data_IF_235820319732
#
_entry.id   IF_235820319732
#
_cell.length_a   1.000
_cell.length_b   1.000
_cell.length_c   1.000
_cell.angle_alpha   90.00
_cell.angle_beta   90.00
_cell.angle_gamma   90.00
#
_symmetry.space_group_name_H-M   'P 1'
#
loop_
_entity.id
_entity.type
_entity.pdbx_description
1 polymer ?
#
# COMPACT_ATOMS: atom_id res chain seq x y z
N UNK A 1 -10.32 21.78 -8.12
CA UNK A 1 -8.92 22.06 -8.28
C UNK A 1 -8.58 21.17 -7.13
N UNK A 2 -8.27 20.06 -6.93
CA UNK A 2 -7.44 19.00 -5.88
C UNK A 2 -6.09 19.65 -5.56
N UNK A 3 -5.84 20.28 -4.63
CA UNK A 3 -4.47 20.50 -3.65
C UNK A 3 -3.59 19.81 -3.85
N UNK A 4 -2.22 19.58 -5.01
CA UNK A 4 -1.58 18.87 -5.05
C UNK A 4 -0.45 18.66 -3.65
N UNK A 5 -0.60 19.01 -2.98
CA UNK A 5 -0.17 18.89 -1.87
C UNK A 5 -0.26 18.18 -0.55
N UNK A 6 -1.16 17.46 -1.01
CA UNK A 6 -1.25 16.49 -0.06
C UNK A 6 -0.90 14.90 -0.34
N UNK A 7 -0.32 14.60 -0.90
CA UNK A 7 0.38 13.60 -1.23
C UNK A 7 2.02 13.76 -0.92
N UNK A 8 2.38 14.59 -1.45
CA UNK A 8 3.99 15.16 -0.62
C UNK A 8 4.49 15.90 0.30
N UNK A 9 3.07 16.51 1.12
CA UNK A 9 3.40 17.03 2.74
C UNK A 9 3.49 15.73 3.82
N UNK A 10 4.10 16.02 4.63
CA UNK A 10 4.07 15.14 5.94
C UNK A 10 3.60 15.96 6.58
N UNK A 11 1.95 15.09 6.88
CA UNK A 11 1.23 15.91 7.78
C UNK A 11 1.85 16.67 9.08
N UNK A 12 1.64 17.66 9.48
CA UNK A 12 1.95 17.89 10.54
C UNK A 12 1.77 17.76 12.00
N UNK A 13 1.22 16.43 11.76
CA UNK A 13 1.25 15.42 13.12
C UNK A 13 2.00 14.88 13.72
N UNK A 14 2.93 15.05 13.26
CA UNK A 14 4.79 13.71 13.42
C UNK A 14 5.26 14.40 14.81
N UNK A 15 4.64 15.56 15.57
CA UNK A 15 5.17 16.35 16.98
C UNK A 15 4.99 15.77 18.31
N UNK A 16 3.62 14.37 18.05
CA UNK A 16 3.15 13.83 19.18
C UNK A 16 3.48 12.41 19.47
N UNK A 17 4.53 12.21 20.66
CA UNK A 17 4.49 11.04 21.15
C UNK A 17 3.67 10.25 21.32
N UNK A 18 2.33 10.82 21.36
CA UNK A 18 0.54 10.10 21.69
C UNK A 18 0.64 9.36 20.32
N UNK A 19 1.03 9.57 19.39
CA UNK A 19 0.45 8.13 17.78
C UNK A 19 1.57 7.31 18.35
N UNK A 20 2.88 7.38 18.69
CA UNK A 20 3.79 6.21 19.03
C UNK A 20 3.22 5.12 20.15
N UNK A 21 2.65 6.19 21.50
CA UNK A 21 2.34 5.88 22.65
C UNK A 21 0.91 4.99 22.20
N UNK A 22 0.29 5.29 21.48
CA UNK A 22 -1.01 5.00 20.98
C UNK A 22 -0.74 3.64 20.43
N UNK A 23 -0.38 3.04 19.47
CA UNK A 23 0.26 2.79 18.54
C UNK A 23 0.78 1.16 19.31
N UNK A 24 1.94 1.71 20.79
CA UNK A 24 1.84 0.63 21.67
C UNK A 24 0.97 -0.01 22.53
N UNK A 25 -0.21 1.24 23.20
CA UNK A 25 -1.10 0.71 23.82
C UNK A 25 -1.83 -0.06 23.02
N UNK A 26 -2.17 -0.08 21.73
CA UNK A 26 -3.09 -1.03 20.95
C UNK A 26 -2.55 -2.38 21.17
N UNK A 27 -1.49 -1.97 20.48
CA UNK A 27 -0.89 -3.83 20.41
C UNK A 27 -0.50 -4.86 21.63
N UNK A 28 -0.73 -3.98 22.71
CA UNK A 28 -0.50 -4.26 24.10
C UNK A 28 -2.16 -4.84 24.71
N UNK A 29 -3.20 -4.38 23.85
CA UNK A 29 -4.22 -4.81 24.13
C UNK A 29 -5.42 -4.24 25.38
N UNK A 30 -4.71 -2.42 25.19
CA UNK A 30 -4.99 -1.81 26.10
C UNK A 30 -5.88 -0.34 25.83
N UNK A 31 -6.35 -0.26 24.34
CA UNK A 31 -7.09 0.71 24.13
C UNK A 31 -8.06 0.35 23.31
N UNK A 32 -9.59 0.96 23.48
CA UNK A 32 -10.85 0.67 23.28
C UNK A 32 -11.07 1.55 21.78
N UNK A 33 -10.23 2.02 20.67
CA UNK A 33 -10.04 2.81 19.19
C UNK A 33 -10.43 1.30 17.93
N UNK A 34 -10.99 2.02 17.52
CA UNK A 34 -11.29 1.60 16.35
C UNK A 34 -10.08 0.55 15.17
N UNK A 35 -10.18 -0.53 14.97
CA UNK A 35 -8.68 -0.98 14.14
C UNK A 35 -8.37 -0.01 12.85
N UNK A 36 -9.45 0.54 12.52
CA UNK A 36 -8.95 1.76 11.35
C UNK A 36 -8.14 3.05 11.90
N UNK A 37 -8.59 3.24 12.63
CA UNK A 37 -7.69 4.43 13.46
C UNK A 37 -6.39 3.78 13.82
N UNK A 38 -6.15 2.52 14.03
CA UNK A 38 -4.79 2.18 14.43
C UNK A 38 -4.00 2.00 13.41
N UNK A 39 -4.77 1.47 11.72
CA UNK A 39 -3.78 1.61 10.64
C UNK A 39 -3.43 2.42 9.91
N UNK A 40 -3.91 3.24 9.95
CA UNK A 40 -3.59 4.77 9.99
C UNK A 40 -2.85 4.86 10.23
N UNK A 41 -2.75 5.14 11.66
CA UNK A 41 -1.66 5.75 12.56
C UNK A 41 -0.06 4.66 11.76
N UNK A 42 -0.43 3.77 12.15
CA UNK A 42 0.82 2.56 11.60
C UNK A 42 1.07 2.44 10.17
N UNK A 43 0.36 3.09 9.14
CA UNK A 43 0.85 3.50 7.98
C UNK A 43 1.13 5.08 8.14
N UNK A 44 1.16 6.08 8.70
CA UNK A 44 1.50 7.23 8.82
C UNK A 44 3.25 7.13 9.56
N UNK A 45 3.42 6.67 10.63
CA UNK A 45 4.49 6.60 10.76
C UNK A 45 5.50 5.60 10.62
N UNK A 46 4.86 4.49 9.77
CA UNK A 46 6.19 4.51 8.91
C UNK A 46 6.53 4.55 7.44
N UNK A 47 5.73 5.60 7.56
CA UNK A 47 6.23 6.36 6.51
C UNK A 47 7.16 7.33 6.80
N UNK A 48 6.87 7.63 8.28
CA UNK A 48 7.76 8.69 8.87
C UNK A 48 9.04 8.16 8.78
N UNK A 49 9.41 7.29 9.69
CA UNK A 49 10.33 6.45 9.81
C UNK A 49 11.23 6.09 8.60
N UNK A 50 10.96 5.47 7.27
CA UNK A 50 10.94 5.16 6.57
C UNK A 50 12.09 6.19 5.74
N UNK A 51 11.14 7.99 5.44
CA UNK A 51 11.39 8.48 5.12
C UNK A 51 12.90 9.75 5.94
N UNK A 52 13.02 9.35 7.60
CA UNK A 52 14.14 9.37 8.38
C UNK A 52 14.93 8.53 8.48
N UNK A 53 15.26 7.63 7.18
CA UNK A 53 16.09 6.71 7.57
C UNK A 53 16.24 5.33 8.55
N UNK A 54 15.04 5.37 9.11
CA UNK A 54 15.15 4.57 10.42
C UNK A 54 14.14 3.02 10.02
N UNK A 55 14.74 2.71 8.71
CA UNK A 55 14.16 1.53 8.27
C UNK A 55 13.93 0.41 8.91
N UNK A 56 14.88 -0.07 9.77
CA UNK A 56 14.75 -1.21 10.79
C UNK A 56 13.19 -1.01 11.54
N UNK A 57 13.05 0.35 12.28
CA UNK A 57 11.89 0.73 13.01
C UNK A 57 10.47 0.57 11.79
N UNK A 58 10.76 0.84 10.98
CA UNK A 58 9.71 0.97 10.36
C UNK A 58 9.59 -0.91 10.19
N UNK A 59 10.50 -1.46 9.76
CA UNK A 59 10.13 -2.66 9.39
C UNK A 59 9.16 -3.67 10.76
N UNK A 60 9.42 -3.23 11.53
CA UNK A 60 9.21 -3.57 12.76
C UNK A 60 7.79 -3.50 12.93
N UNK A 61 7.63 -2.20 12.63
CA UNK A 61 5.89 -1.43 13.50
C UNK A 61 5.09 -2.28 11.99
N UNK A 62 5.78 -2.13 11.00
CA UNK A 62 4.84 -3.40 9.89
C UNK A 62 4.64 -4.48 9.96
N UNK A 63 5.69 -5.43 10.97
CA UNK A 63 5.62 -6.57 11.05
C UNK A 63 4.35 -7.00 12.33
N UNK A 64 4.74 -6.00 13.58
CA UNK A 64 3.77 -6.15 14.56
C UNK A 64 2.28 -5.42 13.70
N UNK A 65 1.86 -4.97 12.54
CA UNK A 65 0.54 -4.49 12.04
C UNK A 65 0.15 -5.60 11.41
N UNK A 66 0.88 -6.03 10.69
CA UNK A 66 0.83 -8.14 9.92
C UNK A 66 0.08 -8.70 11.20
N UNK A 67 1.07 -8.58 12.01
CA UNK A 67 0.45 -9.64 13.07
C UNK A 67 -1.08 -8.95 14.22
N UNK A 68 -1.26 -7.82 14.02
CA UNK A 68 -2.26 -7.36 14.45
C UNK A 68 -3.64 -7.73 13.54
N UNK A 69 -3.31 -7.49 12.04
CA UNK A 69 -3.80 -7.60 11.01
C UNK A 69 -4.67 -9.46 11.50
N UNK A 70 -3.52 -10.53 11.30
CA UNK A 70 -3.87 -11.63 11.24
C UNK A 70 -4.58 -12.54 12.65
N UNK A 71 -4.98 -11.27 13.63
CA UNK A 71 -5.26 -11.41 15.14
C UNK A 71 -7.20 -11.39 14.61
N UNK A 72 -7.23 -10.41 14.26
CA UNK A 72 -8.53 -9.49 13.80
C UNK A 72 -8.98 -10.24 12.86
N UNK A 73 -8.32 -10.96 11.60
CA UNK A 73 -9.05 -11.53 10.98
C UNK A 73 -9.06 -12.73 11.47
N UNK A 74 -8.67 -13.81 12.41
CA UNK A 74 -9.30 -14.83 13.33
C UNK A 74 -10.93 -14.71 13.91
N UNK A 75 -11.16 -13.54 13.83
CA UNK A 75 -12.66 -13.21 14.32
C UNK A 75 -13.64 -12.74 13.17
N UNK A 76 -12.79 -11.90 12.22
CA UNK A 76 -13.47 -11.08 11.14
C UNK A 76 -12.23 -10.94 9.90
N UNK A 77 -12.36 -11.57 8.97
CA UNK A 77 -12.14 -11.69 7.59
C UNK A 77 -12.20 -10.78 7.14
N UNK A 78 -12.90 -9.86 7.22
CA UNK A 78 -13.09 -8.20 6.68
C UNK A 78 -11.61 -7.27 7.03
N UNK A 79 -10.52 -7.84 8.21
CA UNK A 79 -9.78 -7.73 8.65
C UNK A 79 -8.31 -7.78 7.84
N UNK A 80 -8.27 -8.38 6.20
CA UNK A 80 -7.76 -8.69 5.01
C UNK A 80 -6.98 -7.10 4.81
N UNK A 81 -7.75 -6.21 4.81
CA UNK A 81 -7.33 -5.21 4.35
C UNK A 81 -6.65 -4.40 4.89
N UNK A 82 -6.40 -4.75 6.29
CA UNK A 82 -4.78 -4.20 7.16
C UNK A 82 -4.31 -5.13 6.80
N UNK A 83 -4.13 -5.96 6.47
CA UNK A 83 -3.10 -7.06 6.24
C UNK A 83 -2.17 -6.73 4.75
N UNK A 84 -3.01 -6.14 4.03
CA UNK A 84 -2.67 -5.94 2.92
C UNK A 84 -1.85 -4.24 2.50
N UNK A 85 -2.33 -3.74 3.27
CA UNK A 85 -1.74 -1.95 3.29
C UNK A 85 -0.88 -2.19 4.22
N UNK A 86 -0.56 -3.27 5.02
CA UNK A 86 0.88 -3.10 5.18
C UNK A 86 1.83 -4.05 4.74
N UNK A 87 1.58 -4.92 4.00
CA UNK A 87 2.08 -5.36 2.95
C UNK A 87 2.83 -4.17 1.95
N UNK A 88 1.80 -3.48 1.26
CA UNK A 88 2.46 -2.31 0.18
C UNK A 88 2.70 -1.37 1.37
N UNK A 89 2.76 -1.00 2.27
CA UNK A 89 3.78 -0.19 3.06
C UNK A 89 4.78 -0.91 3.07
N UNK A 90 4.98 -1.93 3.36
CA UNK A 90 6.36 -2.72 2.82
C UNK A 90 7.29 -2.81 1.87
N UNK A 91 6.50 -3.10 1.06
CA UNK A 91 6.86 -2.29 -0.53
C UNK A 91 7.44 -1.14 -0.65
N UNK A 92 6.69 0.00 0.06
CA UNK A 92 7.49 0.99 0.07
C UNK A 92 8.42 1.32 0.31
N UNK A 93 8.32 0.69 1.34
CA UNK A 93 9.95 0.70 2.71
C UNK A 93 11.13 0.03 2.21
N UNK A 94 10.67 -0.95 1.48
CA UNK A 94 11.93 -1.93 0.29
C UNK A 94 12.34 -0.92 -0.58
N UNK A 95 11.29 0.34 -1.15
CA UNK A 95 11.83 1.36 -2.13
C UNK A 95 12.72 1.78 -1.78
N UNK A 96 12.40 2.91 -0.43
CA UNK A 96 13.36 3.39 0.30
C UNK A 96 14.26 2.78 1.12
N UNK A 97 14.21 1.53 1.13
CA UNK A 97 15.73 1.38 1.65
C UNK A 97 16.81 0.22 0.61
N UNK A 98 16.35 1.57 -0.81
CA UNK A 98 17.18 0.92 -2.02
C UNK A 98 17.24 -0.66 -2.12
N UNK A 99 16.28 -1.57 -2.15
CA UNK A 99 15.45 -2.82 -2.67
C UNK A 99 14.51 -2.64 -3.83
N UNK A 100 14.40 -1.62 -4.99
CA UNK A 100 13.42 -1.75 -5.72
C UNK A 100 12.76 -2.87 -6.52
N UNK A 101 13.75 -4.04 -6.75
CA UNK A 101 13.37 -5.15 -7.25
C UNK A 101 12.66 -6.23 -5.95
N UNK A 102 12.69 -6.04 -5.37
CA UNK A 102 12.22 -6.77 -4.21
C UNK A 102 10.69 -5.92 -3.95
N UNK A 103 10.64 -5.14 -3.71
CA UNK A 103 9.61 -3.54 -4.33
C UNK A 103 8.32 -4.07 -5.27
N UNK A 104 9.02 -3.84 -6.06
CA UNK A 104 8.88 -4.45 -7.92
C UNK A 104 7.76 -6.14 -7.35
N UNK A 105 8.60 -6.88 -7.21
CA UNK A 105 8.10 -8.32 -6.92
C UNK A 105 6.69 -8.34 -5.91
N UNK A 106 6.92 -7.47 -4.85
CA UNK A 106 5.68 -7.79 -3.77
C UNK A 106 4.19 -6.82 -3.92
N UNK A 107 4.83 -5.69 -5.00
CA UNK A 107 3.70 -5.16 -5.70
C UNK A 107 2.90 -5.52 -6.80
N UNK A 108 3.66 -7.04 -7.78
CA UNK A 108 2.89 -7.57 -8.38
C UNK A 108 2.04 -8.27 -7.68
N UNK A 109 2.41 -8.89 -6.50
CA UNK A 109 1.78 -9.92 -6.05
C UNK A 109 0.38 -9.07 -5.23
N UNK A 110 0.68 -8.38 -4.37
CA UNK A 110 -0.34 -7.57 -3.93
C UNK A 110 -1.28 -7.25 -4.90
N UNK A 111 -0.79 -6.74 -5.98
CA UNK A 111 -1.82 -6.49 -7.50
C UNK A 111 -2.74 -7.51 -8.09
N UNK A 112 -2.23 -8.56 -8.15
CA UNK A 112 -2.60 -9.83 -8.24
C UNK A 112 -4.01 -10.29 -7.15
N UNK A 113 -3.53 -10.39 -6.22
CA UNK A 113 -4.85 -10.33 -4.85
C UNK A 113 -5.76 -9.25 -4.88
N UNK A 114 -5.55 -8.19 -5.03
CA UNK A 114 -6.44 -6.97 -4.86
C UNK A 114 -6.91 -6.81 -6.24
N UNK A 115 -6.52 -7.64 -7.77
CA UNK A 115 -7.37 -8.16 -8.64
C UNK A 115 -8.50 -9.13 -8.32
N UNK A 116 -8.86 -9.83 -7.03
CA UNK A 116 -9.66 -10.65 -7.52
C UNK A 116 -9.36 -11.83 -7.89
N UNK A 117 -7.81 -12.17 -8.45
CA UNK A 117 -7.14 -13.30 -8.45
C UNK A 117 -7.04 -14.24 -7.38
N UNK A 118 -7.13 -15.31 -7.38
CA UNK A 118 -6.74 -16.40 -5.91
C UNK A 118 -5.57 -16.12 -6.14
N UNK A 119 -5.04 -15.81 -4.72
CA UNK A 119 -3.26 -16.05 -4.59
C UNK A 119 -3.03 -17.64 -4.98
N UNK A 120 -1.87 -18.08 -5.49
CA UNK A 120 -1.44 -19.30 -5.73
C UNK A 120 -0.62 -19.69 -4.45
N UNK A 121 -0.95 -18.90 -2.96
CA UNK A 121 0.04 -19.39 -1.91
C UNK A 121 -1.32 -18.81 -0.97
N UNK A 122 -0.71 -19.45 0.39
CA UNK A 122 -1.34 -19.19 1.53
C UNK A 122 -1.32 -18.16 1.82
N UNK A 123 -0.62 -17.16 2.05
CA UNK A 123 0.17 -16.21 3.34
C UNK A 123 1.13 -15.24 1.94
N UNK A 124 0.86 -13.84 2.69
CA UNK A 124 1.49 -13.12 1.90
C UNK A 124 2.83 -11.89 3.46
N UNK A 125 4.09 -12.39 3.63
CA UNK A 125 4.57 -11.42 4.78
C UNK A 125 3.69 -12.19 5.80
N UNK A 126 3.34 -13.27 5.87
CA UNK A 126 2.26 -13.81 7.30
C UNK A 126 1.01 -13.22 7.05
N UNK A 127 0.79 -12.34 6.20
CA UNK A 127 -0.99 -11.59 6.30
C UNK A 127 -1.45 -13.65 5.69
N UNK A 128 -2.64 -14.10 6.42
CA UNK A 128 -3.17 -15.38 5.98
C UNK A 128 -4.37 -15.02 4.63
N UNK A 129 -4.28 -15.40 3.47
CA UNK A 129 -5.06 -15.04 2.08
C UNK A 129 -6.20 -15.78 2.25
N UNK A 130 -5.95 -17.11 2.78
CA UNK A 130 -6.79 -18.07 2.83
C UNK A 130 -7.71 -17.69 3.36
N UNK A 131 -8.07 -17.00 4.58
CA UNK A 131 -8.84 -16.94 6.10
C UNK A 131 -9.58 -15.66 5.38
N UNK A 132 -8.56 -14.85 4.69
CA UNK A 132 -9.10 -13.56 3.86
C UNK A 132 -10.56 -13.75 2.68
N UNK A 133 -10.46 -14.58 1.89
CA UNK A 133 -11.33 -15.19 0.81
C UNK A 133 -12.99 -15.07 1.90
N UNK A 134 -12.88 -14.92 2.85
CA UNK A 134 -14.52 -15.04 3.27
C UNK A 134 -14.74 -13.77 3.26
N UNK A 135 -13.93 -12.74 3.47
CA UNK A 135 -13.84 -10.94 3.71
C UNK A 135 -15.51 -10.81 3.13
N UNK A 136 -16.45 -9.66 3.26
CA UNK A 136 -17.11 -9.16 2.30
C UNK A 136 -16.85 -8.69 1.38
N UNK A 137 -18.02 -8.72 0.59
CA UNK A 137 -18.04 -8.07 -0.54
C UNK A 137 -17.90 -6.33 -0.58
N UNK A 138 -18.39 -5.90 0.52
CA UNK A 138 -18.14 -4.20 0.71
C UNK A 138 -15.98 -4.30 0.97
N UNK A 139 -15.53 -4.74 1.61
CA UNK A 139 -14.21 -4.92 1.70
C UNK A 139 -13.21 -5.19 0.10
N UNK A 140 -14.06 -6.77 -0.59
CA UNK A 140 -13.48 -7.06 -1.65
C UNK A 140 -13.38 -6.03 -2.89
N UNK A 141 -14.78 -5.73 -2.96
CA UNK A 141 -14.97 -5.19 -3.81
C UNK A 141 -14.30 -3.42 -3.99
N UNK A 142 -14.55 -2.70 -2.47
CA UNK A 142 -13.97 -1.32 -1.93
C UNK A 142 -12.92 -0.88 -1.58
N UNK A 143 -12.60 -1.69 -0.27
CA UNK A 143 -11.29 -1.33 0.26
C UNK A 143 -10.13 -1.92 -0.38
N UNK A 144 -10.54 -3.48 -1.08
CA UNK A 144 -9.47 -3.97 -1.69
C UNK A 144 -9.17 -3.18 -2.99
N UNK A 145 -10.38 -2.31 -3.93
CA UNK A 145 -9.66 -1.67 -5.31
C UNK A 145 -8.89 -0.27 -4.64
N UNK A 146 -9.58 0.49 -3.67
CA UNK A 146 -8.56 1.33 -3.28
C UNK A 146 -6.97 0.59 -3.10
N UNK A 147 -6.67 -0.31 -1.99
CA UNK A 147 -5.36 -0.61 -2.48
C UNK A 147 -4.64 -1.73 -3.45
N UNK A 148 -5.66 -2.03 -4.48
CA UNK A 148 -5.39 -1.94 -5.70
C UNK A 148 -4.38 -0.87 -6.37
N UNK A 149 -5.17 0.46 -6.62
CA UNK A 149 -4.91 1.54 -6.87
C UNK A 149 -3.68 2.19 -6.23
N UNK A 150 -3.57 1.70 -5.00
CA UNK A 150 -2.30 2.26 -4.27
C UNK A 150 -1.00 1.27 -5.03
N UNK A 151 -1.20 0.33 -4.59
CA UNK A 151 -0.17 -0.71 -5.10
C UNK A 151 0.46 -0.60 -6.63
N UNK A 152 -0.57 -0.10 -7.19
CA UNK A 152 -0.66 0.06 -9.16
C UNK A 152 0.60 1.24 -8.96
N UNK A 153 0.07 2.30 -8.07
CA UNK A 153 1.17 4.02 -8.31
C UNK A 153 2.32 3.57 -7.60
N UNK A 154 2.21 2.97 -6.73
CA UNK A 154 3.73 2.15 -5.98
C UNK A 154 4.61 1.63 -6.98
N UNK A 155 4.10 0.88 -7.39
CA UNK A 155 4.18 -0.11 -8.84
C UNK A 155 5.19 0.94 -9.95
N UNK A 156 4.02 1.98 -10.74
CA UNK A 156 4.37 2.73 -11.72
C UNK A 156 6.15 3.27 -10.84
N UNK A 157 5.92 4.14 -9.86
CA UNK A 157 6.58 5.33 -9.29
C UNK A 157 8.09 3.97 -9.04
N UNK A 158 7.83 2.98 -8.41
CA UNK A 158 9.01 2.13 -8.52
C UNK A 158 9.92 1.48 -9.74
N UNK A 159 9.41 1.78 -10.95
CA UNK A 159 9.53 0.97 -12.10
C UNK A 159 10.27 2.37 -12.97
N UNK A 160 9.61 3.27 -12.63
CA UNK A 160 10.23 4.88 -13.25
C UNK A 160 11.48 4.83 -11.92
N UNK A 161 11.54 4.74 -10.99
CA UNK A 161 12.78 4.93 -10.49
C UNK A 161 13.53 3.74 -10.45
N UNK A 162 14.02 2.74 -11.08
CA UNK A 162 14.94 2.24 -11.66
C UNK A 162 15.28 1.99 -13.39
N UNK A 163 14.48 3.22 -13.85
CA UNK A 163 14.71 3.29 -15.36
C UNK A 163 14.39 2.17 -16.02
N UNK A 164 12.70 2.03 -15.93
CA UNK A 164 12.29 0.81 -16.41
C UNK A 164 10.50 1.28 -16.81
N UNK A 165 10.73 2.90 -17.43
CA UNK A 165 9.34 3.23 -18.08
C UNK A 165 9.03 3.05 -18.87
N UNK A 166 9.73 1.90 -20.16
CA UNK A 166 8.80 1.15 -21.11
C UNK A 166 7.91 0.20 -20.12
N UNK A 167 8.25 -0.38 -19.26
CA UNK A 167 7.31 -1.45 -18.63
C UNK A 167 6.40 -0.66 -17.66
N UNK A 168 6.94 0.23 -16.82
CA UNK A 168 5.50 1.37 -15.79
C UNK A 168 4.35 1.66 -17.39
N UNK A 169 5.39 2.33 -18.56
CA UNK A 169 3.89 2.60 -19.70
C UNK A 169 2.93 1.43 -19.84
N UNK A 170 3.63 0.75 -20.46
CA UNK A 170 2.49 -0.58 -20.82
C UNK A 170 2.28 -1.07 -19.54
N UNK A 171 2.24 -1.11 -18.40
CA UNK A 171 1.69 -1.43 -16.99
C UNK A 171 0.53 -0.40 -16.86
N UNK A 172 0.88 0.69 -17.16
CA UNK A 172 -0.45 1.57 -16.65
C UNK A 172 -1.50 1.66 -18.32
N UNK A 173 -0.67 1.31 -19.46
CA UNK A 173 -2.03 0.98 -20.64
C UNK A 173 -2.70 -0.16 -20.36
N UNK A 174 -2.22 -1.06 -19.98
CA UNK A 174 -3.32 -2.21 -19.83
C UNK A 174 -4.38 -2.33 -18.59
N UNK A 175 -3.81 -1.65 -17.62
CA UNK A 175 -4.84 -1.32 -16.58
C UNK A 175 -5.57 -0.21 -16.88
N UNK A 176 -5.55 0.57 -18.29
CA UNK A 176 -6.84 1.52 -18.23
C UNK A 176 -7.30 0.80 -18.95
N UNK A 177 -6.94 0.02 -20.36
CA UNK A 177 -8.15 -1.21 -20.89
C UNK A 177 -8.84 -2.31 -19.92
N UNK A 178 -8.46 -2.83 -18.77
CA UNK A 178 -8.79 -2.86 -17.93
C UNK A 178 -10.14 -2.12 -17.30
N UNK A 179 -10.13 -1.28 -16.87
CA UNK A 179 -10.83 -0.18 -16.50
C UNK A 179 -11.78 0.79 -17.15
N UNK A 180 -11.57 0.47 -18.37
CA UNK A 180 -12.91 0.61 -19.62
C UNK A 180 -14.15 -0.19 -19.48
N UNK A 181 -13.85 -1.31 -18.92
CA UNK A 181 -14.86 -2.26 -18.09
C UNK A 181 -16.07 -2.01 -17.25
N UNK A 182 -15.97 -0.97 -16.27
CA UNK A 182 -16.56 -0.77 -15.83
C UNK A 182 -16.60 0.23 -14.38
N UNK A 183 -15.22 0.71 -14.13
CA UNK A 183 -15.12 1.68 -12.70
C UNK A 183 -14.30 3.03 -13.27
N UNK A 184 -14.21 4.54 -12.62
CA UNK A 184 -13.95 5.34 -13.34
C UNK A 184 -12.45 5.96 -13.52
N UNK A 185 -11.91 6.71 -14.05
CA UNK A 185 -10.79 6.54 -15.06
C UNK A 185 -9.83 6.71 -14.70
N UNK A 186 -8.93 5.36 -14.81
CA UNK A 186 -7.21 5.66 -15.10
C UNK A 186 -6.52 6.78 -15.46
N UNK A 187 -7.62 7.26 -16.37
CA UNK A 187 -6.74 8.33 -17.13
C UNK A 187 -6.08 9.32 -16.23
N UNK A 188 -6.57 9.47 -15.14
CA UNK A 188 -5.91 10.71 -14.46
C UNK A 188 -4.30 10.04 -14.12
N UNK A 189 -4.33 8.99 -13.83
CA UNK A 189 -2.90 8.64 -13.52
C UNK A 189 -2.11 8.20 -14.93
N UNK A 190 -2.96 7.95 -16.46
CA UNK A 190 -2.37 8.17 -17.73
C UNK A 190 -1.45 9.24 -18.00
N UNK A 191 -2.45 10.31 -17.65
CA UNK A 191 -2.18 11.67 -18.25
C UNK A 191 -1.01 12.36 -17.21
N UNK A 192 -0.75 11.83 -16.15
CA UNK A 192 0.05 12.06 -15.16
C UNK A 192 1.51 11.10 -15.82
N UNK A 193 1.52 9.94 -16.21
CA UNK A 193 2.50 9.14 -16.55
C UNK A 193 2.97 9.92 -18.21
N UNK A 194 2.22 10.45 -19.25
CA UNK A 194 2.05 10.94 -20.06
C UNK A 194 3.14 12.02 -19.98
N UNK A 195 3.08 12.58 -18.87
CA UNK A 195 3.17 14.31 -18.57
C UNK A 195 5.13 14.33 -18.12
N UNK A 196 5.15 12.90 -17.72
CA UNK A 196 7.22 12.39 -17.57
C UNK A 196 7.68 12.53 -18.78
N UNK A 197 6.59 11.80 -20.04
CA UNK A 197 7.48 11.48 -21.09
C UNK A 197 7.57 12.82 -21.66
N UNK A 198 7.27 13.47 -22.07
CA UNK A 198 7.52 15.06 -22.55
C UNK A 198 8.06 15.86 -21.82
N UNK A 199 8.72 15.52 -20.07
CA UNK A 199 10.23 16.16 -19.51
C UNK A 199 11.40 16.04 -19.83
N UNK A 200 11.56 14.50 -20.67
CA UNK A 200 12.76 14.13 -20.90
C UNK A 200 13.53 15.04 -22.14
N UNK A 201 15.07 15.77 -21.40
CA UNK A 201 15.73 16.12 -22.43
C UNK A 201 16.09 15.50 -23.39
N UNK A 202 15.34 15.92 -24.81
CA UNK A 202 16.27 15.51 -26.11
C UNK A 202 17.77 15.11 -26.57
N UNK A 203 18.33 13.95 -26.87
CA UNK A 203 19.76 13.66 -26.64
C UNK A 203 20.42 14.48 -27.30
#
# INVERSE_FOLDING_TARGET
MINETLIDTPPQLWRTSELVDNARRYVDGDDERTPDRLFLALNTLTLVLARSGRAAQASELLDRGIQAADRLMRTDADAIRFGIECVINHADLLRYAGEPRAAIALLREVHELSSGRQPGRAELLGVDLVRGRDASPAVLGGAMFMLRLRSRISLLKTLVAVGAEAEALASARAAAEDSRGGDPPLDVALDYVAALDDDAPAA
#
